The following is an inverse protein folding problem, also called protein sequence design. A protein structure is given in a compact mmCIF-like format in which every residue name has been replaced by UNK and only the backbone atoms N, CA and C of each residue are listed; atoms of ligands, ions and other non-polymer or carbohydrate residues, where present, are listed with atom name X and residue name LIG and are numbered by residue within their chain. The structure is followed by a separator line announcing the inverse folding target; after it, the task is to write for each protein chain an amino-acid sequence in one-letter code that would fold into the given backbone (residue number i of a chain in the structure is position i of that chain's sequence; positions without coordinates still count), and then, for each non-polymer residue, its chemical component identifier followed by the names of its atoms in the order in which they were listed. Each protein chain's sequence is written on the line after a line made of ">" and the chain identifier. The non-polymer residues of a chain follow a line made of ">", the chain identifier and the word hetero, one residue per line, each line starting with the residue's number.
data_IF_125758750799
#
_entry.id   IF_125758750799
#
_cell.length_a   1.000
_cell.length_b   1.000
_cell.length_c   1.000
_cell.angle_alpha   90.00
_cell.angle_beta   90.00
_cell.angle_gamma   90.00
#
_symmetry.space_group_name_H-M   'P 1'
#
loop_
_entity.id
_entity.type
_entity.pdbx_description
1 polymer ?
#
# COMPACT_ATOMS: atom_id res chain seq x y z
N UNK A 1 40.95 22.70 -11.34
CA UNK A 1 41.02 24.31 -11.58
C UNK A 1 39.56 24.73 -10.50
N UNK A 2 39.50 25.37 -9.84
CA UNK A 2 38.89 25.52 -8.48
C UNK A 2 37.75 26.76 -8.88
N UNK A 3 36.47 26.56 -8.70
CA UNK A 3 35.68 27.24 -8.94
C UNK A 3 35.42 28.26 -7.43
N UNK A 4 35.62 29.88 -8.71
CA UNK A 4 35.51 31.33 -7.80
C UNK A 4 34.20 31.79 -7.52
N UNK A 5 33.45 32.24 -6.20
CA UNK A 5 32.55 33.20 -6.50
C UNK A 5 32.22 34.26 -7.02
N UNK A 6 33.60 34.84 -7.34
CA UNK A 6 33.94 36.03 -7.55
C UNK A 6 33.54 35.95 -9.59
N UNK A 7 34.39 35.24 -10.35
CA UNK A 7 33.66 34.43 -11.35
C UNK A 7 32.35 34.25 -11.85
N UNK A 8 31.54 33.49 -10.88
CA UNK A 8 30.19 33.41 -10.96
C UNK A 8 29.33 34.76 -11.03
N UNK A 9 30.23 35.66 -9.92
CA UNK A 9 29.22 36.83 -9.58
C UNK A 9 29.53 37.96 -11.26
N UNK A 10 30.28 38.14 -11.41
CA UNK A 10 31.19 38.63 -12.76
C UNK A 10 29.91 38.11 -13.90
N UNK A 11 30.09 37.37 -14.37
CA UNK A 11 28.79 36.67 -15.34
C UNK A 11 27.68 36.44 -15.03
N UNK A 12 26.88 36.71 -13.70
CA UNK A 12 25.91 36.85 -13.19
C UNK A 12 25.14 38.28 -13.89
N UNK A 13 26.34 39.01 -13.70
CA UNK A 13 26.23 41.00 -13.89
C UNK A 13 26.00 40.94 -15.28
N UNK A 14 26.57 40.18 -16.10
CA UNK A 14 26.42 40.11 -17.55
C UNK A 14 25.19 39.76 -17.87
N UNK A 15 24.87 38.70 -17.51
CA UNK A 15 23.75 37.72 -18.07
C UNK A 15 22.41 38.95 -17.31
N UNK A 16 22.21 39.53 -16.27
CA UNK A 16 21.44 40.77 -15.57
C UNK A 16 21.02 41.70 -16.76
N UNK A 17 22.26 41.96 -17.27
CA UNK A 17 21.87 43.11 -18.59
C UNK A 17 21.26 42.73 -19.57
N UNK A 18 21.26 41.57 -19.67
CA UNK A 18 20.93 40.88 -21.33
C UNK A 18 19.43 40.27 -20.89
N UNK A 19 18.96 39.73 -19.89
CA UNK A 19 17.83 39.64 -19.33
C UNK A 19 16.78 40.41 -19.11
N UNK A 20 17.30 41.37 -18.15
CA UNK A 20 16.86 42.93 -17.87
C UNK A 20 17.53 43.85 -18.20
N UNK A 21 17.49 44.46 -18.82
CA UNK A 21 18.48 45.52 -19.57
C UNK A 21 17.51 46.96 -19.16
N UNK A 22 16.14 46.97 -18.57
CA UNK A 22 15.70 48.02 -18.02
C UNK A 22 15.55 48.75 -16.66
N UNK A 23 16.44 47.00 -15.84
CA UNK A 23 16.45 46.99 -14.37
C UNK A 23 15.33 47.11 -13.65
N UNK A 24 13.88 46.59 -14.39
CA UNK A 24 12.40 46.31 -13.87
C UNK A 24 12.47 45.67 -12.39
N UNK A 25 13.18 44.35 -12.65
CA UNK A 25 13.19 43.33 -11.83
C UNK A 25 13.13 43.53 -10.46
N UNK A 26 12.51 43.66 -9.87
CA UNK A 26 12.51 44.30 -8.10
C UNK A 26 12.97 43.12 -7.07
N UNK A 27 13.40 43.43 -6.15
CA UNK A 27 13.74 42.26 -5.30
C UNK A 27 12.30 41.16 -4.66
N UNK A 28 11.48 41.98 -4.52
CA UNK A 28 10.13 40.91 -4.26
C UNK A 28 10.43 39.95 -5.49
N UNK A 29 10.55 40.19 -6.56
CA UNK A 29 10.42 39.21 -7.98
C UNK A 29 11.20 38.38 -8.06
N UNK A 30 12.46 38.36 -7.40
CA UNK A 30 13.25 37.37 -7.38
C UNK A 30 13.16 36.51 -5.98
N UNK A 31 12.35 37.49 -4.92
CA UNK A 31 12.43 36.29 -4.35
C UNK A 31 11.01 35.53 -4.19
N UNK A 32 9.90 35.54 -4.86
CA UNK A 32 9.06 35.16 -4.91
C UNK A 32 9.40 33.70 -5.98
N UNK A 33 10.54 34.26 -7.34
CA UNK A 33 11.08 33.18 -8.12
C UNK A 33 12.49 32.29 -7.55
N UNK A 34 12.99 32.61 -6.14
CA UNK A 34 13.71 31.67 -5.04
C UNK A 34 12.53 30.63 -4.61
N UNK A 35 11.28 31.26 -3.66
CA UNK A 35 11.01 30.72 -3.35
C UNK A 35 9.73 29.78 -4.22
N UNK A 36 9.51 29.77 -5.66
CA UNK A 36 8.88 28.89 -6.88
C UNK A 36 9.76 27.71 -6.69
N UNK A 37 11.04 27.65 -7.26
CA UNK A 37 12.28 27.08 -7.18
C UNK A 37 12.52 26.17 -5.66
N UNK A 38 12.19 26.58 -4.82
CA UNK A 38 12.17 26.12 -3.43
C UNK A 38 10.85 25.46 -2.94
N UNK A 39 9.47 25.58 -3.95
CA UNK A 39 8.34 25.14 -3.77
C UNK A 39 8.49 24.12 -4.88
N UNK A 40 9.11 24.13 -5.98
CA UNK A 40 9.59 22.88 -6.76
C UNK A 40 10.27 21.20 -6.10
N UNK A 41 11.33 22.01 -4.85
CA UNK A 41 12.16 20.93 -4.07
C UNK A 41 11.54 20.05 -3.23
N UNK A 42 10.51 20.95 -2.65
CA UNK A 42 9.15 20.31 -1.84
C UNK A 42 7.87 19.27 -2.31
N UNK A 43 7.60 19.40 -3.72
CA UNK A 43 7.28 18.59 -4.37
C UNK A 43 7.42 17.57 -5.04
N UNK A 44 8.93 17.55 -5.07
CA UNK A 44 9.63 16.30 -5.37
C UNK A 44 10.10 15.57 -4.42
N UNK A 45 10.48 16.35 -2.89
CA UNK A 45 10.42 15.60 -1.98
C UNK A 45 9.23 14.88 -1.35
N UNK A 46 8.12 15.39 -1.74
CA UNK A 46 6.60 14.74 -1.81
C UNK A 46 6.38 13.51 -2.12
N UNK A 47 6.77 13.94 -3.30
CA UNK A 47 6.76 12.14 -4.43
C UNK A 47 7.61 11.33 -3.61
N UNK A 48 8.49 11.55 -3.46
CA UNK A 48 9.88 10.38 -2.32
C UNK A 48 9.26 10.03 -1.44
N UNK A 49 8.79 10.86 -0.60
CA UNK A 49 8.22 10.35 0.58
C UNK A 49 6.50 9.46 0.33
N UNK A 50 5.66 10.10 -0.73
CA UNK A 50 4.66 9.40 -1.27
C UNK A 50 4.99 7.52 -1.55
N UNK A 51 6.40 7.21 -2.36
CA UNK A 51 6.62 6.25 -2.85
C UNK A 51 7.17 5.54 -1.29
N UNK A 52 8.03 6.30 -0.32
CA UNK A 52 8.38 5.17 0.86
C UNK A 52 6.76 4.90 1.68
N UNK A 53 6.32 6.11 1.88
CA UNK A 53 5.12 5.46 2.50
C UNK A 53 4.08 4.40 1.93
N UNK A 54 4.17 4.24 0.51
CA UNK A 54 3.99 2.74 -0.05
C UNK A 54 4.18 1.57 0.04
N UNK A 55 5.68 1.85 0.19
CA UNK A 55 6.84 0.76 0.86
C UNK A 55 6.36 0.17 2.34
N UNK A 56 6.67 1.29 3.28
CA UNK A 56 6.03 1.18 4.48
C UNK A 56 4.76 0.34 4.70
N UNK A 57 3.62 0.63 4.33
CA UNK A 57 2.09 0.42 4.10
C UNK A 57 2.21 -1.17 3.74
N UNK A 58 3.10 -1.81 2.54
CA UNK A 58 2.79 -2.91 2.42
C UNK A 58 3.62 -3.79 3.27
N UNK A 59 4.66 -3.44 3.86
CA UNK A 59 5.27 -3.98 5.22
C UNK A 59 4.21 -4.15 6.21
N UNK A 60 4.11 -3.25 6.34
CA UNK A 60 2.40 -2.98 7.99
C UNK A 60 1.03 -4.04 7.39
N UNK A 61 0.74 -3.81 6.08
CA UNK A 61 -0.31 -5.15 5.99
C UNK A 61 0.14 -6.75 5.75
N UNK A 62 1.44 -7.17 5.47
CA UNK A 62 2.32 -8.09 5.04
C UNK A 62 1.79 -8.46 6.89
N UNK A 63 2.77 -8.01 7.78
CA UNK A 63 2.51 -7.73 8.94
C UNK A 63 1.20 -8.56 9.67
N UNK A 64 -0.07 -7.81 9.35
CA UNK A 64 -1.64 -7.76 9.71
C UNK A 64 -1.72 -8.99 9.20
N UNK A 65 -1.33 -9.49 7.97
CA UNK A 65 -1.98 -10.99 7.14
C UNK A 65 -1.27 -12.11 7.91
N UNK A 66 0.20 -11.97 8.21
CA UNK A 66 0.76 -12.81 9.37
C UNK A 66 0.16 -12.98 10.79
N UNK A 67 -0.13 -11.94 11.58
CA UNK A 67 -0.82 -11.93 12.72
C UNK A 67 -2.20 -13.07 12.54
N UNK A 68 -3.01 -12.69 11.75
CA UNK A 68 -4.26 -13.40 11.53
C UNK A 68 -4.18 -14.55 11.21
N UNK A 69 -2.81 -14.69 10.46
CA UNK A 69 -2.35 -16.09 10.10
C UNK A 69 -2.27 -16.99 11.12
N UNK A 70 -1.28 -16.52 12.09
CA UNK A 70 -0.81 -17.06 13.19
C UNK A 70 -2.16 -17.35 13.81
N UNK A 71 -2.80 -16.39 14.22
CA UNK A 71 -4.12 -16.79 15.29
C UNK A 71 -4.87 -17.84 14.55
N UNK A 72 -5.03 -18.04 12.98
CA UNK A 72 -5.84 -19.34 12.42
C UNK A 72 -5.07 -20.32 12.82
N UNK A 73 -3.51 -20.64 12.84
CA UNK A 73 -2.90 -21.46 12.74
C UNK A 73 -2.99 -22.03 14.12
N UNK A 74 -2.54 -21.29 15.25
CA UNK A 74 -2.94 -21.39 16.78
C UNK A 74 -4.05 -22.45 16.64
N UNK A 75 -5.11 -21.76 16.35
CA UNK A 75 -6.58 -22.46 16.46
C UNK A 75 -6.89 -23.75 16.12
N UNK A 76 -6.20 -23.75 15.10
CA UNK A 76 -5.93 -25.62 14.00
C UNK A 76 -5.32 -26.24 15.04
N UNK A 77 -3.99 -25.75 15.75
CA UNK A 77 -3.33 -26.61 17.15
C UNK A 77 -3.86 -26.67 17.95
N UNK A 78 -5.25 -26.21 18.72
CA UNK A 78 -5.59 -26.43 19.75
C UNK A 78 -4.93 -25.42 20.82
N UNK A 79 -4.04 -24.96 20.84
CA UNK A 79 -3.19 -23.62 21.32
C UNK A 79 -4.19 -22.97 21.81
N UNK A 80 -3.81 -22.40 23.64
CA UNK A 80 -4.79 -21.25 23.73
C UNK A 80 -4.63 -20.17 23.48
N UNK A 81 -5.43 -18.94 23.35
CA UNK A 81 -5.14 -17.50 22.76
C UNK A 81 -6.39 -17.22 21.70
N UNK A 82 -6.31 -15.86 21.46
CA UNK A 82 -7.00 -14.87 20.70
C UNK A 82 -7.53 -15.40 19.49
N UNK A 83 -8.61 -15.55 19.03
CA UNK A 83 -9.46 -16.15 17.94
C UNK A 83 -9.81 -15.36 16.62
N UNK A 84 -9.69 -15.13 15.37
CA UNK A 84 -9.99 -15.02 14.61
C UNK A 84 -10.93 -15.48 13.42
N UNK A 85 -12.04 -14.30 12.68
CA UNK A 85 -12.40 -15.36 11.83
C UNK A 85 -11.74 -15.45 10.57
N UNK A 86 -11.80 -16.62 9.74
CA UNK A 86 -11.18 -16.61 8.50
C UNK A 86 -11.04 -15.13 7.30
N UNK A 87 -12.07 -14.34 7.42
CA UNK A 87 -12.62 -13.23 6.78
C UNK A 87 -11.60 -12.17 7.05
N UNK A 88 -11.29 -12.17 7.70
CA UNK A 88 -10.03 -11.12 8.32
C UNK A 88 -8.69 -11.26 7.93
N UNK A 89 -8.52 -12.68 7.41
CA UNK A 89 -7.27 -13.24 6.80
C UNK A 89 -7.58 -12.20 4.97
N UNK A 90 -8.62 -12.81 4.62
CA UNK A 90 -9.40 -12.13 2.97
C UNK A 90 -9.08 -10.56 3.28
N UNK A 91 -9.47 -9.94 4.10
CA UNK A 91 -9.41 -8.47 4.60
C UNK A 91 -7.56 -7.94 4.13
N UNK A 92 -7.15 -8.38 5.28
CA UNK A 92 -5.54 -8.37 5.35
C UNK A 92 -5.02 -8.84 4.12
N UNK A 93 -5.34 -10.08 2.78
CA UNK A 93 -4.69 -10.16 1.85
C UNK A 93 -5.02 -9.58 0.69
N UNK A 94 -6.33 -9.01 0.93
CA UNK A 94 -6.67 -7.53 0.23
C UNK A 94 -6.02 -6.43 -0.13
N UNK A 95 -5.94 -6.31 0.76
CA UNK A 95 -4.87 -4.61 1.47
C UNK A 95 -3.40 -5.05 0.88
N UNK A 96 -2.78 -6.16 1.57
CA UNK A 96 -1.60 -7.03 0.61
C UNK A 96 -1.29 -6.71 -0.90
N UNK A 97 -2.69 -7.31 -1.21
CA UNK A 97 -2.63 -6.94 -3.43
C UNK A 97 -2.46 -5.61 -3.59
N UNK A 98 -3.47 -4.87 -2.95
CA UNK A 98 -3.75 -3.09 -3.47
C UNK A 98 -2.30 -2.36 -2.83
N UNK A 99 -1.68 -2.85 -1.50
CA UNK A 99 -0.34 -2.28 -1.60
C UNK A 99 0.53 -2.47 -2.41
N UNK A 100 0.68 -3.43 -2.77
CA UNK A 100 1.34 -4.14 -4.25
C UNK A 100 1.19 -3.59 -5.50
N UNK A 101 -0.06 -3.42 -6.04
CA UNK A 101 -0.53 -2.56 -6.95
C UNK A 101 0.02 -0.84 -7.23
N UNK A 102 -0.15 -0.68 -6.00
CA UNK A 102 0.09 1.31 -5.58
C UNK A 102 1.66 1.17 -5.47
N UNK A 103 2.32 0.32 -5.34
CA UNK A 103 3.77 0.42 -5.51
C UNK A 103 4.33 0.06 -6.42
N UNK A 104 3.76 -0.86 -7.57
CA UNK A 104 3.83 -1.31 -8.76
C UNK A 104 3.49 0.32 -10.17
N UNK A 105 2.72 0.69 -9.66
CA UNK A 105 2.25 1.85 -10.29
C UNK A 105 3.40 3.12 -10.48
N UNK A 106 3.67 3.40 -8.89
CA UNK A 106 5.11 4.36 -8.29
C UNK A 106 6.42 3.59 -9.34
N UNK A 107 6.34 3.01 -9.23
CA UNK A 107 7.41 1.96 -10.42
C UNK A 107 7.37 1.87 -11.70
N UNK A 108 6.40 2.12 -12.33
CA UNK A 108 5.73 1.57 -13.86
C UNK A 108 6.62 0.29 -14.35
N UNK A 109 5.68 -0.55 -13.03
CA UNK A 109 5.10 -1.50 -13.64
C UNK A 109 4.02 -2.11 -14.01
N UNK A 110 3.96 -2.63 -14.57
CA UNK A 110 2.60 -3.57 -14.80
C UNK A 110 2.62 -5.25 -14.48
N UNK A 111 2.13 -5.21 -13.15
CA UNK A 111 2.25 -5.71 -11.89
C UNK A 111 1.68 -7.49 -12.63
N UNK A 112 0.80 -7.08 -13.54
CA UNK A 112 -0.31 -8.26 -13.98
C UNK A 112 0.50 -8.90 -15.15
N UNK A 113 0.76 -8.22 -16.31
CA UNK A 113 2.51 -8.88 -16.66
C UNK A 113 3.28 -9.63 -16.16
N UNK A 114 4.14 -9.27 -14.83
CA UNK A 114 4.62 -9.57 -14.21
C UNK A 114 4.66 -11.12 -13.23
N UNK A 115 3.25 -10.99 -12.59
CA UNK A 115 2.73 -11.76 -12.23
C UNK A 115 2.78 -13.06 -13.07
N UNK A 116 1.85 -12.93 -14.51
CA UNK A 116 1.61 -13.78 -15.35
C UNK A 116 3.45 -14.45 -16.10
N UNK A 117 4.40 -13.54 -16.31
CA UNK A 117 5.33 -13.74 -16.78
C UNK A 117 6.21 -14.59 -15.52
N UNK A 118 6.21 -14.47 -14.40
CA UNK A 118 7.04 -15.06 -13.46
C UNK A 118 6.09 -16.54 -13.22
N UNK A 119 4.89 -16.84 -13.14
CA UNK A 119 4.14 -17.63 -13.07
C UNK A 119 4.42 -18.98 -14.11
N UNK A 120 4.25 -18.35 -15.86
CA UNK A 120 4.73 -19.35 -16.72
C UNK A 120 6.38 -19.69 -16.84
N UNK A 121 7.44 -18.88 -16.04
CA UNK A 121 8.40 -19.02 -15.93
C UNK A 121 9.29 -20.25 -14.85
N UNK A 122 8.40 -20.36 -13.58
CA UNK A 122 8.19 -21.32 -12.81
C UNK A 122 7.60 -22.66 -13.29
N UNK A 123 6.69 -22.54 -13.99
CA UNK A 123 5.63 -23.74 -14.82
C UNK A 123 6.70 -24.12 -15.80
N UNK A 124 7.84 -23.54 -16.50
CA UNK A 124 8.90 -23.95 -17.30
C UNK A 124 9.36 -24.55 -16.60
N UNK A 125 10.57 -24.03 -15.62
CA UNK A 125 11.25 -24.27 -14.88
C UNK A 125 11.23 -26.19 -13.99
N UNK A 126 9.56 -25.90 -14.42
CA UNK A 126 9.04 -27.28 -13.47
C UNK A 126 8.66 -28.25 -14.08
N UNK A 127 8.49 -28.38 -15.47
CA UNK A 127 8.26 -28.99 -16.87
C UNK A 127 6.85 -29.25 -16.73
N UNK A 128 6.15 -28.06 -16.24
CA UNK A 128 4.34 -27.88 -15.85
C UNK A 128 3.84 -27.49 -17.25
N UNK A 129 2.73 -28.14 -17.79
CA UNK A 129 1.78 -27.49 -18.74
C UNK A 129 0.96 -26.39 -18.58
N UNK A 130 0.32 -26.03 -17.77
CA UNK A 130 -0.22 -24.83 -17.06
C UNK A 130 0.27 -23.49 -17.64
N UNK A 131 -0.14 -23.20 -17.85
CA UNK A 131 0.34 -21.50 -18.40
C UNK A 131 -1.24 -20.24 -17.97
N UNK A 132 -1.03 -19.34 -17.99
CA UNK A 132 -1.56 -18.11 -17.82
C UNK A 132 -1.40 -17.61 -19.40
N UNK A 133 -2.52 -17.71 -19.98
CA UNK A 133 -2.85 -17.10 -21.31
C UNK A 133 -2.69 -15.12 -21.20
N UNK A 134 -1.89 -14.77 -22.32
CA UNK A 134 -2.31 -13.51 -22.54
C UNK A 134 -3.43 -12.65 -22.55
N UNK A 135 -4.81 -12.84 -22.94
CA UNK A 135 -6.00 -12.50 -22.95
C UNK A 135 -6.92 -12.81 -22.30
N UNK A 136 -6.98 -13.66 -21.41
CA UNK A 136 -8.10 -14.10 -20.48
C UNK A 136 -8.37 -13.59 -19.02
N UNK A 137 -9.77 -12.94 -19.58
CA UNK A 137 -10.20 -12.00 -18.59
C UNK A 137 -11.12 -13.33 -17.80
N UNK A 138 -10.35 -13.74 -16.30
CA UNK A 138 -10.31 -14.53 -15.20
C UNK A 138 -11.88 -14.43 -15.00
N UNK A 139 -12.73 -15.82 -15.35
CA UNK A 139 -13.73 -15.42 -14.67
C UNK A 139 -14.27 -15.12 -13.00
N UNK A 140 -15.47 -14.53 -12.75
CA UNK A 140 -15.56 -14.38 -11.82
C UNK A 140 -15.61 -15.65 -10.49
N UNK A 141 -15.71 -16.69 -10.85
CA UNK A 141 -16.24 -17.46 -10.44
C UNK A 141 -14.48 -18.32 -9.85
N UNK A 142 -14.65 -18.57 -8.40
CA UNK A 142 -13.55 -19.29 -8.53
C UNK A 142 -14.05 -20.89 -8.11
N UNK A 143 -12.93 -21.36 -9.19
CA UNK A 143 -13.55 -23.10 -9.29
C UNK A 143 -12.76 -23.65 -7.73
N UNK A 144 -13.75 -24.74 -7.68
CA UNK A 144 -13.48 -25.73 -6.23
C UNK A 144 -13.56 -25.26 -4.85
N UNK A 145 -14.41 -24.76 -4.72
CA UNK A 145 -14.68 -24.87 -2.87
C UNK A 145 -14.82 -26.58 -2.86
N UNK A 146 -15.58 -27.43 -3.52
CA UNK A 146 -15.90 -28.70 -2.72
C UNK A 146 -14.26 -29.73 -2.55
N UNK A 147 -13.37 -29.40 -3.29
CA UNK A 147 -12.12 -30.68 -3.38
C UNK A 147 -11.54 -30.14 -2.12
N UNK A 148 -11.48 -28.50 -1.44
CA UNK A 148 -11.24 -28.11 -0.36
C UNK A 148 -11.47 -28.64 0.80
N UNK A 149 -13.15 -29.02 0.62
CA UNK A 149 -13.13 -29.51 2.09
C UNK A 149 -13.39 -30.94 1.87
N UNK A 150 -13.34 -31.48 0.75
CA UNK A 150 -12.76 -33.59 1.04
C UNK A 150 -11.68 -33.38 1.04
N UNK A 151 -10.05 -32.62 1.16
CA UNK A 151 -8.53 -32.31 1.74
C UNK A 151 -8.89 -32.39 3.21
N UNK A 152 -9.62 -31.49 3.61
CA UNK A 152 -9.94 -31.09 4.71
C UNK A 152 -10.33 -31.71 5.46
N UNK A 153 -11.36 -32.77 5.28
CA UNK A 153 -11.78 -33.94 5.65
C UNK A 153 -10.56 -35.27 5.82
N UNK A 154 -9.64 -35.34 4.94
CA UNK A 154 -9.18 -36.22 4.92
C UNK A 154 -8.01 -35.75 5.78
N UNK A 155 -7.80 -34.56 6.39
CA UNK A 155 -6.32 -34.11 7.34
C UNK A 155 -7.21 -34.22 9.06
N UNK A 156 -8.41 -34.15 9.09
CA UNK A 156 -9.04 -34.13 10.46
C UNK A 156 -10.49 -35.03 10.35
N UNK A 157 -10.79 -36.48 10.24
CA UNK A 157 -11.41 -37.23 9.99
C UNK A 157 -12.76 -37.06 11.77
N UNK A 158 -12.62 -36.33 12.56
CA UNK A 158 -13.20 -36.26 13.89
C UNK A 158 -14.16 -35.09 14.37
N UNK A 159 -14.38 -34.14 13.24
CA UNK A 159 -14.66 -32.71 13.26
C UNK A 159 -16.29 -32.46 12.67
N UNK A 160 -16.64 -33.87 12.19
CA UNK A 160 -18.29 -33.59 11.65
C UNK A 160 -19.08 -34.01 12.78
N UNK A 161 -19.45 -32.74 14.17
CA UNK A 161 -20.39 -32.85 14.99
C UNK A 161 -21.20 -31.19 14.26
N UNK A 162 -22.08 -31.36 14.63
CA UNK A 162 -23.33 -29.89 14.28
C UNK A 162 -22.85 -28.74 14.39
N UNK A 163 -22.90 -27.96 13.38
CA UNK A 163 -22.32 -26.49 13.99
C UNK A 163 -23.60 -25.74 14.47
N UNK A 164 -23.89 -24.87 15.59
CA UNK A 164 -24.73 -24.22 16.13
C UNK A 164 -25.02 -23.22 15.31
N UNK A 165 -26.52 -22.89 15.34
CA UNK A 165 -27.00 -21.85 14.40
C UNK A 165 -26.35 -20.53 14.41
N UNK A 166 -25.92 -19.86 13.51
CA UNK A 166 -25.25 -18.41 13.41
C UNK A 166 -26.28 -17.25 14.14
N UNK A 167 -25.35 -16.80 15.11
CA UNK A 167 -26.63 -15.60 15.47
C UNK A 167 -26.64 -14.74 14.33
N UNK A 168 -27.21 -14.15 14.34
CA UNK A 168 -27.78 -12.62 13.88
C UNK A 168 -26.37 -11.68 13.35
N UNK A 169 -26.43 -11.41 12.21
CA UNK A 169 -25.22 -10.10 12.06
C UNK A 169 -25.14 -8.66 12.83
N UNK A 170 -24.32 -8.56 13.64
CA UNK A 170 -24.31 -7.04 14.58
C UNK A 170 -24.14 -6.52 13.25
N UNK A 171 -24.96 -5.31 13.71
CA UNK A 171 -24.80 -3.80 12.65
C UNK A 171 -23.30 -3.39 12.41
N UNK A 172 -22.73 -2.90 11.29
CA UNK A 172 -21.29 -3.07 10.99
C UNK A 172 -21.20 -1.40 11.68
N UNK A 173 -20.88 -1.03 13.04
CA UNK A 173 -20.41 0.21 13.53
C UNK A 173 -19.71 0.53 12.67
N UNK A 174 -19.13 1.51 11.49
CA UNK A 174 -18.37 1.79 11.09
C UNK A 174 -16.97 2.36 11.36
N UNK A 175 -15.78 1.66 10.98
CA UNK A 175 -14.88 1.99 12.12
C UNK A 175 -14.53 3.83 12.34
N UNK A 176 -14.96 4.87 11.38
CA UNK A 176 -15.41 5.81 11.00
C UNK A 176 -16.42 6.33 12.57
N UNK A 177 -17.31 5.95 12.63
CA UNK A 177 -17.58 6.68 13.70
C UNK A 177 -17.48 6.46 15.01
N UNK A 178 -16.18 5.19 15.33
CA UNK A 178 -15.74 5.33 16.54
C UNK A 178 -14.37 6.09 16.34
N UNK A 179 -13.95 6.22 15.29
CA UNK A 179 -13.01 7.39 15.53
C UNK A 179 -13.46 8.93 15.43
N UNK A 180 -14.34 9.55 15.17
CA UNK A 180 -15.08 10.65 15.06
C UNK A 180 -15.32 10.56 16.99
N UNK A 181 -15.95 9.58 17.69
CA UNK A 181 -16.45 9.66 18.58
C UNK A 181 -15.04 9.90 19.81
N UNK A 182 -13.61 9.06 19.32
CA UNK A 182 -12.51 9.03 20.04
C UNK A 182 -12.43 10.78 19.79
N UNK A 183 -11.79 11.68 18.73
CA UNK A 183 -11.89 12.55 18.52
C UNK A 183 -12.40 13.81 19.23
N UNK A 184 -13.96 13.55 19.36
CA UNK A 184 -14.91 14.31 20.03
C UNK A 184 -14.77 14.79 21.50
N UNK A 185 -14.20 13.43 22.04
CA UNK A 185 -13.82 13.09 23.56
C UNK A 185 -12.73 14.27 23.83
N UNK A 186 -11.69 13.90 22.86
CA UNK A 186 -10.09 14.81 23.01
C UNK A 186 -10.29 16.09 22.68
N UNK A 187 -10.81 16.62 21.90
CA UNK A 187 -11.40 17.78 21.97
C UNK A 187 -12.38 18.79 22.26
N UNK A 188 -13.33 17.81 23.62
CA UNK A 188 -13.81 18.44 24.74
C UNK A 188 -12.94 18.22 26.07
N UNK A 189 -12.00 17.80 26.26
CA UNK A 189 -11.44 17.75 27.27
C UNK A 189 -10.39 19.08 27.83
N UNK A 190 -9.79 19.94 26.51
CA UNK A 190 -9.13 20.65 26.37
C UNK A 190 -9.10 21.84 26.19
N UNK A 191 -10.66 22.13 26.97
CA UNK A 191 -11.33 23.32 26.62
C UNK A 191 -10.99 24.25 28.43
N UNK A 192 -10.48 25.56 28.28
CA UNK A 192 -10.22 26.27 29.31
C UNK A 192 -11.31 26.83 29.81
N UNK A 193 -11.71 26.77 30.80
CA UNK A 193 -13.13 27.33 32.15
C UNK A 193 -12.78 28.97 32.08
#
# INVERSE_FOLDING_TARGET
>A
MAFCFDTMRYYNKQRQKEWDPQSQITQEFRAIEMGGEAGGLVEELLIIVQSMLRTMALAANTGRALNVSKKLARERMGLVGSRVPKENLADELADLVLTADLLAEDAGIDLGAAVRKKFNEVSDKRGLKTRIPENELLSDTWPDQPARLQARNLLHPSQARQAPARPAPKQPRSRWQAALKFMGRVLTANRPT
#
